data_IF_034748226030
#
_entry.id   IF_034748226030
#
_cell.length_a   1.000
_cell.length_b   1.000
_cell.length_c   1.000
_cell.angle_alpha   90.00
_cell.angle_beta   90.00
_cell.angle_gamma   90.00
#
_symmetry.space_group_name_H-M   'P 1'
#
loop_
_entity.id
_entity.type
_entity.pdbx_description
1 polymer ?
#
# COMPACT_ATOMS: atom_id res chain seq x y z
N UNK A 1 -12.37 -4.39 -0.07
CA UNK A 1 -12.64 -2.65 -0.79
C UNK A 1 -13.58 -2.60 0.88
N UNK A 2 -13.54 -1.25 0.86
CA UNK A 2 -14.18 -0.90 2.29
C UNK A 2 -15.42 -0.61 2.05
N UNK A 3 -16.75 -0.13 2.22
CA UNK A 3 -17.79 -0.02 2.40
C UNK A 3 -18.11 1.35 1.53
N UNK A 4 -17.45 2.40 1.88
CA UNK A 4 -17.29 3.86 1.11
C UNK A 4 -16.89 3.21 -0.69
N UNK A 5 -15.66 2.64 -0.86
CA UNK A 5 -15.34 2.48 -2.15
C UNK A 5 -16.37 1.13 -2.79
N UNK A 6 -16.79 0.22 -2.33
CA UNK A 6 -17.85 -0.41 -2.78
C UNK A 6 -18.66 0.57 -3.78
N UNK A 7 -18.98 1.78 -3.86
CA UNK A 7 -20.11 2.45 -4.72
C UNK A 7 -18.83 3.35 -5.31
N UNK A 8 -17.70 3.37 -5.63
CA UNK A 8 -16.91 3.97 -6.24
C UNK A 8 -17.26 3.60 -8.17
N UNK A 9 -16.93 4.51 -8.76
CA UNK A 9 -17.22 4.29 -10.31
C UNK A 9 -15.80 3.59 -10.57
N UNK A 10 -16.37 2.55 -11.73
CA UNK A 10 -15.12 1.63 -12.51
C UNK A 10 -13.60 2.80 -12.67
N UNK A 11 -13.85 3.66 -13.08
CA UNK A 11 -12.68 4.98 -13.15
C UNK A 11 -12.66 5.45 -12.27
N UNK A 12 -13.22 5.52 -10.67
CA UNK A 12 -12.17 5.99 -9.58
C UNK A 12 -11.65 4.65 -9.19
N UNK A 13 -11.87 3.24 -9.31
CA UNK A 13 -11.27 2.09 -8.97
C UNK A 13 -10.21 1.96 -9.41
N UNK A 14 -10.07 2.09 -10.76
CA UNK A 14 -8.85 2.16 -11.83
C UNK A 14 -7.84 3.11 -10.96
N UNK A 15 -7.94 4.26 -10.88
CA UNK A 15 -7.05 5.41 -10.29
C UNK A 15 -7.00 4.72 -9.27
N UNK A 16 -7.88 4.64 -8.26
CA UNK A 16 -7.39 4.15 -6.85
C UNK A 16 -6.51 2.82 -6.90
N UNK A 17 -6.50 2.08 -7.81
CA UNK A 17 -5.52 1.15 -8.10
C UNK A 17 -3.80 1.65 -8.05
N UNK A 18 -3.74 2.70 -9.05
CA UNK A 18 -2.68 3.14 -9.47
C UNK A 18 -2.07 3.97 -8.07
N UNK A 19 -2.71 4.75 -7.47
CA UNK A 19 -2.77 5.55 -6.10
C UNK A 19 -2.16 4.64 -5.34
N UNK A 20 -2.72 3.54 -4.65
CA UNK A 20 -2.28 2.43 -3.97
C UNK A 20 -1.29 1.22 -4.27
N UNK A 21 -1.23 1.39 -5.82
CA UNK A 21 0.58 0.52 -6.06
C UNK A 21 1.51 1.70 -5.84
N UNK A 22 2.01 2.67 -5.80
CA UNK A 22 2.18 4.04 -5.82
C UNK A 22 2.74 4.02 -4.07
N UNK A 23 1.79 4.20 -3.19
CA UNK A 23 1.91 4.33 -2.00
C UNK A 23 2.78 3.02 -1.34
N UNK A 24 2.19 1.50 -1.68
CA UNK A 24 2.49 0.34 -1.38
C UNK A 24 3.96 0.16 -1.90
N UNK A 25 4.50 0.59 -3.15
CA UNK A 25 5.11 0.69 -3.40
C UNK A 25 6.49 1.66 -3.31
N UNK A 26 6.01 2.94 -2.35
CA UNK A 26 6.91 4.09 -2.29
C UNK A 26 8.55 3.94 -2.15
N UNK A 27 8.93 3.40 -1.28
CA UNK A 27 10.60 3.05 -1.75
C UNK A 27 10.98 2.58 -2.77
N UNK A 28 10.52 2.50 -3.58
CA UNK A 28 10.77 2.08 -5.17
C UNK A 28 11.37 3.10 -6.30
N UNK A 29 9.49 3.58 -6.01
CA UNK A 29 9.53 4.95 -7.14
C UNK A 29 9.97 6.17 -6.69
N UNK A 30 10.35 6.85 -5.42
CA UNK A 30 10.44 8.25 -5.53
C UNK A 30 11.63 8.73 -5.51
N UNK A 31 12.69 8.30 -6.20
CA UNK A 31 13.77 8.88 -6.50
C UNK A 31 14.07 8.36 -8.24
N UNK A 32 13.26 8.06 -8.73
CA UNK A 32 12.84 7.32 -10.08
C UNK A 32 12.12 7.78 -11.02
N UNK A 33 12.43 7.98 -12.59
CA UNK A 33 11.00 8.11 -13.42
C UNK A 33 10.70 7.06 -13.94
N UNK A 34 9.28 7.22 -13.53
CA UNK A 34 7.98 6.34 -13.54
C UNK A 34 7.03 6.19 -14.56
N UNK A 35 7.30 5.15 -15.28
CA UNK A 35 6.33 5.32 -16.44
C UNK A 35 5.32 3.98 -16.27
N UNK A 36 3.81 4.77 -15.94
CA UNK A 36 2.90 4.14 -15.46
C UNK A 36 2.20 3.65 -17.07
N UNK A 37 1.72 2.66 -17.68
CA UNK A 37 0.67 1.93 -18.36
C UNK A 37 -0.34 1.89 -17.79
N UNK A 38 -1.13 2.64 -18.54
CA UNK A 38 -2.76 2.39 -18.45
C UNK A 38 -3.50 3.02 -19.67
N UNK A 39 -4.80 1.98 -19.42
CA UNK A 39 -5.52 1.98 -20.74
C UNK A 39 -6.94 2.56 -20.49
N UNK A 40 -6.79 3.83 -19.38
CA UNK A 40 -7.58 4.82 -18.81
C UNK A 40 -7.36 5.92 -19.19
N UNK A 41 -7.31 6.88 -20.18
CA UNK A 41 -7.51 8.01 -20.03
C UNK A 41 -7.68 9.10 -19.02
N UNK A 42 -8.89 8.94 -18.24
CA UNK A 42 -8.84 9.77 -17.28
C UNK A 42 -7.79 9.76 -16.12
N UNK A 43 -6.88 8.49 -15.84
CA UNK A 43 -5.99 9.10 -14.76
C UNK A 43 -5.18 10.52 -15.57
N UNK A 44 -5.21 10.72 -16.76
CA UNK A 44 -4.12 12.19 -17.28
C UNK A 44 -5.09 13.12 -17.30
N UNK A 45 -6.53 12.80 -17.11
CA UNK A 45 -7.31 13.80 -16.70
C UNK A 45 -7.67 14.31 -15.64
N UNK A 46 -7.38 13.28 -14.67
CA UNK A 46 -7.17 13.53 -13.34
C UNK A 46 -6.01 14.55 -12.62
N UNK A 47 -4.94 14.03 -13.24
CA UNK A 47 -3.86 15.27 -12.86
C UNK A 47 -3.61 16.65 -13.45
N UNK A 48 -4.55 16.71 -13.87
CA UNK A 48 -4.74 18.24 -15.02
C UNK A 48 -5.91 18.46 -14.60
N UNK A 49 -6.89 17.90 -13.94
CA UNK A 49 -8.06 19.00 -13.50
C UNK A 49 -7.57 19.72 -12.25
N UNK A 50 -8.21 21.21 -12.55
CA UNK A 50 -8.10 22.04 -11.32
C UNK A 50 -8.99 22.31 -10.78
N UNK A 51 -10.62 21.71 -10.30
CA UNK A 51 -11.75 21.72 -10.02
C UNK A 51 -12.13 20.33 -9.98
N UNK A 52 -11.38 19.51 -8.83
CA UNK A 52 -11.78 18.03 -8.49
C UNK A 52 -11.86 17.79 -7.26
N UNK A 53 -12.97 16.74 -7.01
CA UNK A 53 -13.35 16.72 -5.45
C UNK A 53 -12.03 16.35 -5.01
N UNK A 54 -12.66 16.87 -3.35
CA UNK A 54 -11.79 16.63 -2.12
C UNK A 54 -10.88 14.99 -2.14
N UNK A 55 -11.30 14.83 -2.86
CA UNK A 55 -10.51 12.93 -2.69
C UNK A 55 -9.62 12.77 -3.85
N UNK A 56 -10.12 13.28 -4.95
CA UNK A 56 -9.67 13.37 -5.65
C UNK A 56 -8.30 14.26 -6.02
N UNK A 57 -8.22 15.34 -5.92
CA UNK A 57 -7.18 16.59 -5.21
C UNK A 57 -6.44 15.87 -4.52
N UNK A 58 -6.76 15.06 -3.21
CA UNK A 58 -5.42 14.26 -2.62
C UNK A 58 -4.73 13.14 -2.94
N UNK A 59 -5.23 12.40 -3.83
CA UNK A 59 -4.59 11.46 -4.62
C UNK A 59 -3.88 12.32 -5.63
N UNK A 60 -4.26 13.17 -6.94
CA UNK A 60 -3.43 14.10 -7.36
C UNK A 60 -1.74 14.51 -6.22
N UNK A 61 -2.30 15.37 -5.10
CA UNK A 61 -1.21 15.53 -3.88
C UNK A 61 -0.05 14.33 -3.70
N UNK A 62 -0.72 13.12 -3.32
CA UNK A 62 -0.07 11.96 -3.07
C UNK A 62 0.83 11.79 -4.20
N UNK A 63 0.47 11.89 -5.90
CA UNK A 63 1.05 11.23 -6.68
C UNK A 63 2.07 12.32 -7.08
N UNK A 64 1.79 13.95 -6.65
CA UNK A 64 3.20 14.47 -6.88
C UNK A 64 4.34 14.94 -6.38
N UNK A 65 4.14 14.08 -5.78
CA UNK A 65 5.45 13.53 -4.59
C UNK A 65 6.40 12.34 -5.84
N UNK A 66 5.74 11.92 -7.07
CA UNK A 66 6.62 11.19 -7.98
C UNK A 66 7.04 11.51 -9.45
N UNK A 67 8.08 11.06 -10.09
CA UNK A 67 8.23 11.86 -11.25
C UNK A 67 7.39 10.48 -12.28
N UNK A 68 6.50 10.91 -12.56
CA UNK A 68 5.23 9.96 -13.33
C UNK A 68 4.84 10.38 -14.71
N UNK A 69 5.49 9.71 -16.18
CA UNK A 69 5.33 10.03 -17.13
C UNK A 69 3.93 8.52 -17.47
N UNK A 70 2.71 9.21 -17.69
CA UNK A 70 1.92 8.45 -18.05
C UNK A 70 1.74 8.19 -19.74
N UNK A 71 1.61 6.83 -19.87
CA UNK A 71 1.08 6.27 -21.45
C UNK A 71 0.10 5.46 -21.54
N UNK A 72 -0.74 6.06 -22.35
CA UNK A 72 -2.02 5.43 -22.47
C UNK A 72 -1.79 4.29 -23.46
N UNK A 73 -2.30 3.12 -22.89
CA UNK A 73 -1.86 1.38 -23.78
C UNK A 73 -3.05 0.94 -23.80
N UNK A 74 -3.41 0.42 -24.54
CA UNK A 74 -4.55 -0.30 -25.30
C UNK A 74 -5.35 -1.41 -24.17
N UNK A 75 -6.36 -1.09 -24.03
CA UNK A 75 -6.81 -2.34 -22.29
C UNK A 75 -6.46 -4.18 -23.42
N UNK A 76 -6.77 -4.34 -24.67
CA UNK A 76 -5.92 -5.31 -25.44
C UNK A 76 -4.36 -6.03 -25.25
N UNK A 77 -3.73 -4.90 -25.18
CA UNK A 77 -2.31 -4.45 -25.16
C UNK A 77 -1.87 -4.59 -23.23
N UNK A 78 -2.52 -4.42 -22.43
CA UNK A 78 -2.82 -4.46 -21.10
C UNK A 78 -3.29 -5.80 -20.65
N UNK A 79 -3.16 -7.02 -21.47
CA UNK A 79 -3.40 -8.34 -20.53
C UNK A 79 -3.24 -8.52 -19.13
N UNK A 80 -1.53 -8.11 -19.01
CA UNK A 80 -1.06 -8.60 -17.58
C UNK A 80 -2.02 -7.61 -16.70
N UNK A 81 -2.40 -6.92 -16.36
CA UNK A 81 -3.08 -6.04 -15.53
C UNK A 81 -4.50 -6.35 -15.48
N UNK A 82 -5.05 -6.34 -16.71
CA UNK A 82 -6.20 -6.99 -16.97
C UNK A 82 -6.80 -8.87 -16.39
N UNK A 83 -6.06 -9.18 -16.32
CA UNK A 83 -5.86 -10.46 -16.04
C UNK A 83 -5.36 -10.57 -14.03
N UNK A 84 -4.60 -9.94 -14.20
CA UNK A 84 -4.35 -9.61 -12.40
C UNK A 84 -5.87 -8.69 -11.70
N UNK A 85 -6.34 -7.88 -12.32
CA UNK A 85 -7.35 -7.09 -11.85
C UNK A 85 -8.95 -7.90 -12.11
N UNK A 86 -8.93 -8.84 -12.72
CA UNK A 86 -10.13 -10.15 -12.66
C UNK A 86 -9.99 -11.21 -11.58
N UNK A 87 -8.47 -11.01 -11.39
CA UNK A 87 -8.44 -12.71 -10.62
C UNK A 87 -9.03 -12.34 -9.11
N UNK A 88 -10.01 -13.27 -8.49
CA UNK A 88 -10.77 -13.76 -7.83
C UNK A 88 -9.87 -13.63 -6.75
N UNK A 89 -9.89 -13.15 -5.46
CA UNK A 89 -8.92 -13.31 -4.41
C UNK A 89 -9.82 -14.48 -3.16
N UNK A 90 -9.49 -15.60 -3.05
CA UNK A 90 -10.12 -16.32 -2.19
C UNK A 90 -10.47 -15.88 -0.99
N UNK A 91 -9.18 -14.97 -0.29
CA UNK A 91 -9.03 -14.99 1.15
C UNK A 91 -9.20 -13.23 1.18
N UNK A 92 -10.27 -12.57 0.57
CA UNK A 92 -10.72 -11.58 0.56
C UNK A 92 -11.34 -10.87 1.97
N UNK A 93 -11.24 -11.99 3.18
CA UNK A 93 -11.53 -11.19 4.41
C UNK A 93 -10.67 -11.06 5.25
N UNK A 94 -9.41 -11.59 4.94
CA UNK A 94 -8.31 -11.39 5.79
C UNK A 94 -7.42 -10.13 5.52
N UNK A 95 -7.22 -9.61 4.03
CA UNK A 95 -6.37 -8.14 3.75
C UNK A 95 -7.16 -7.31 3.34
N UNK A 96 -8.90 -7.32 3.56
CA UNK A 96 -9.37 -5.86 3.47
C UNK A 96 -9.37 -4.89 4.05
N UNK A 97 -8.89 -4.66 5.54
CA UNK A 97 -9.28 -3.60 6.88
C UNK A 97 -7.53 -3.31 6.88
N UNK A 98 -6.74 -2.94 5.51
CA UNK A 98 -5.91 -1.92 5.79
C UNK A 98 -6.60 -1.21 4.83
N UNK A 99 -6.91 0.11 5.68
CA UNK A 99 -7.08 1.30 5.17
C UNK A 99 -6.17 1.38 3.99
N UNK A 100 -6.23 1.96 2.63
CA UNK A 100 -5.42 2.98 2.42
C UNK A 100 -5.72 3.94 3.07
N UNK A 101 -4.11 4.54 3.52
CA UNK A 101 -4.40 5.64 4.53
C UNK A 101 -4.51 6.95 4.05
N UNK A 102 -5.94 7.32 4.07
CA UNK A 102 -6.54 8.35 3.80
C UNK A 102 -5.33 9.75 4.22
N UNK A 103 -5.03 9.82 5.01
CA UNK A 103 -3.57 10.74 6.01
C UNK A 103 -2.67 10.95 5.35
N UNK A 104 -2.53 12.31 5.05
CA UNK A 104 -0.54 12.38 4.65
C UNK A 104 0.39 12.17 4.96
N UNK A 105 1.66 11.59 4.95
CA UNK A 105 2.28 11.34 5.76
C UNK A 105 2.54 12.42 6.93
N UNK A 106 2.82 13.95 6.19
CA UNK A 106 2.92 15.00 7.32
C UNK A 106 1.54 15.90 7.55
N UNK A 107 0.88 14.85 7.89
CA UNK A 107 -0.65 15.42 8.56
C UNK A 107 -0.37 15.53 10.13
N UNK A 108 0.42 14.04 10.30
CA UNK A 108 1.00 13.15 11.37
C UNK A 108 2.39 13.87 12.01
N UNK A 109 2.96 15.01 11.36
CA UNK A 109 4.03 15.75 12.28
C UNK A 109 3.84 15.49 13.39
N UNK A 110 2.80 15.99 14.42
CA UNK A 110 2.66 15.97 15.70
C UNK A 110 2.64 14.63 16.24
N UNK A 111 2.81 13.80 15.98
CA UNK A 111 3.13 12.50 16.46
C UNK A 111 4.19 11.35 16.98
N UNK A 112 5.31 11.70 16.37
CA UNK A 112 6.18 11.44 16.76
C UNK A 112 6.51 11.64 18.21
N UNK A 113 5.61 11.03 18.96
CA UNK A 113 6.16 10.74 20.59
C UNK A 113 7.49 9.79 20.51
N UNK A 114 8.52 9.77 20.49
CA UNK A 114 9.50 8.66 20.91
C UNK A 114 9.59 7.70 21.79
N UNK A 115 9.75 6.46 21.43
CA UNK A 115 10.17 5.44 22.03
C UNK A 115 10.04 3.95 22.31
N UNK A 116 8.63 3.74 21.11
CA UNK A 116 7.57 2.18 21.15
C UNK A 116 9.17 1.33 20.07
N UNK A 117 10.06 0.73 19.87
CA UNK A 117 9.64 -0.06 19.29
C UNK A 117 8.94 -0.34 18.49
N UNK A 118 9.02 -0.68 17.21
CA UNK A 118 7.96 -1.00 15.89
C UNK A 118 7.23 -2.04 16.83
N UNK A 119 5.74 -2.39 16.93
CA UNK A 119 5.03 -3.66 17.38
C UNK A 119 5.47 -4.95 16.59
N UNK A 120 6.09 -4.86 15.47
CA UNK A 120 6.58 -6.60 14.71
C UNK A 120 8.19 -6.62 15.39
N UNK A 121 8.77 -5.63 15.58
CA UNK A 121 10.45 -5.47 16.09
C UNK A 121 10.40 -6.85 16.91
N UNK A 122 9.89 -7.29 17.95
CA UNK A 122 10.18 -8.40 18.32
C UNK A 122 10.20 -9.56 17.66
N UNK A 123 9.00 -9.85 16.83
CA UNK A 123 9.12 -10.78 16.06
C UNK A 123 10.18 -10.81 14.83
N UNK A 124 10.66 -9.83 14.31
CA UNK A 124 11.18 -9.84 13.44
C UNK A 124 12.68 -10.11 13.81
N UNK A 125 13.46 -9.81 15.02
CA UNK A 125 14.43 -10.21 15.82
C UNK A 125 14.58 -11.39 15.87
N UNK A 126 13.32 -12.22 16.28
CA UNK A 126 13.52 -13.64 16.75
C UNK A 126 13.77 -14.39 15.49
N UNK A 127 12.94 -14.33 14.37
CA UNK A 127 12.86 -14.66 13.34
C UNK A 127 14.32 -14.43 13.05
N UNK A 128 14.71 -13.41 12.80
CA UNK A 128 16.45 -13.28 11.86
C UNK A 128 17.34 -13.44 12.53
N UNK A 129 17.22 -14.11 13.91
CA UNK A 129 18.37 -14.38 14.82
C UNK A 129 17.93 -15.05 15.95
N UNK A 130 16.87 -15.36 16.40
CA UNK A 130 16.31 -15.93 17.90
C UNK A 130 16.78 -15.01 19.24
N UNK A 131 16.61 -13.92 18.53
CA UNK A 131 16.64 -12.49 19.95
C UNK A 131 15.13 -12.62 20.36
N UNK A 132 15.36 -13.09 21.93
CA UNK A 132 14.44 -12.74 22.42
C UNK A 132 14.65 -11.63 23.76
N UNK A 133 13.33 -10.55 23.90
CA UNK A 133 13.62 -9.31 24.69
C UNK A 133 13.29 -10.00 26.08
N UNK A 134 14.58 -9.36 26.76
CA UNK A 134 14.85 -9.65 28.07
C UNK A 134 14.08 -8.78 28.86
N UNK A 135 13.24 -9.63 29.61
CA UNK A 135 12.77 -9.08 31.08
C UNK A 135 11.02 -9.41 30.53
N UNK A 136 10.88 -10.30 29.81
CA UNK A 136 9.34 -10.77 29.89
C UNK A 136 8.68 -11.80 30.60
N UNK A 137 7.68 -11.44 31.07
CA UNK A 137 6.78 -12.55 32.42
C UNK A 137 7.08 -13.70 31.59
N UNK A 138 6.77 -14.87 32.23
CA UNK A 138 6.10 -16.35 32.17
C UNK A 138 4.74 -16.36 30.65
N UNK A 139 3.79 -15.60 31.14
CA UNK A 139 2.34 -14.91 30.38
C UNK A 139 3.08 -14.39 29.19
N UNK A 140 4.15 -13.83 29.34
CA UNK A 140 4.36 -12.95 27.91
C UNK A 140 4.84 -13.35 26.67
N UNK A 141 5.36 -14.73 27.46
CA UNK A 141 6.63 -15.55 26.25
C UNK A 141 5.52 -16.29 25.81
N UNK A 142 4.80 -17.48 26.84
CA UNK A 142 3.60 -17.83 26.31
C UNK A 142 2.72 -17.56 25.57
N UNK A 143 2.53 -16.08 25.16
CA UNK A 143 1.85 -15.45 24.33
C UNK A 143 2.30 -15.33 23.12
N UNK A 144 3.55 -14.58 23.47
CA UNK A 144 5.14 -14.34 22.34
C UNK A 144 5.36 -15.31 21.15
N UNK A 145 5.54 -16.90 21.61
CA UNK A 145 5.72 -17.89 20.66
C UNK A 145 4.52 -18.58 20.33
N UNK A 146 2.88 -18.38 20.81
CA UNK A 146 1.91 -18.77 20.24
C UNK A 146 1.67 -17.62 18.90
N UNK A 147 2.28 -16.24 18.63
CA UNK A 147 1.76 -15.01 17.72
C UNK A 147 2.86 -15.55 16.74
N UNK A 148 4.00 -15.72 17.30
CA UNK A 148 5.34 -16.09 16.52
C UNK A 148 4.84 -16.47 15.63
N UNK A 149 4.37 -17.47 15.65
CA UNK A 149 4.09 -18.44 14.34
C UNK A 149 3.11 -18.26 13.32
N UNK A 150 2.21 -17.31 13.49
CA UNK A 150 1.14 -17.30 12.49
C UNK A 150 1.94 -15.74 11.37
N UNK A 151 3.44 -15.25 12.05
CA UNK A 151 4.21 -14.60 11.30
C UNK A 151 5.31 -15.19 10.75
N UNK A 152 5.33 -15.52 9.49
CA UNK A 152 6.49 -15.90 8.35
C UNK A 152 7.38 -14.46 7.66
N UNK A 153 8.77 -14.42 7.93
CA UNK A 153 8.94 -13.87 7.24
C UNK A 153 9.57 -14.32 5.68
N UNK A 154 9.18 -13.53 4.86
CA UNK A 154 9.55 -14.21 3.22
C UNK A 154 11.23 -13.69 2.90
N UNK A 155 11.57 -14.46 2.72
CA UNK A 155 13.23 -13.66 2.33
C UNK A 155 12.87 -13.00 0.92
N UNK A 156 14.04 -11.58 1.03
CA UNK A 156 13.59 -10.69 -0.20
C UNK A 156 13.69 -11.30 -1.24
N UNK A 157 12.88 -11.46 -2.22
CA UNK A 157 13.08 -12.19 -3.74
C UNK A 157 14.30 -11.38 -4.20
N UNK A 158 15.59 -12.36 -4.52
CA UNK A 158 16.62 -12.05 -4.79
C UNK A 158 16.02 -12.12 -6.71
N UNK A 159 16.23 -10.60 -7.55
CA UNK A 159 15.72 -10.18 -8.31
C UNK A 159 16.64 -11.28 -9.43
#
# INVERSE_FOLDING_TARGET
MTEGQIHYTTTEKENLAVVYAFEKFRPYPVLSKNIVYTDHSAFKYLLSKKDAKPRLIRWVLLLQEFDIIIHDKKGMENLAADHLSRLENPHNDVFENKDINENFPLETLGKISSRSTPWFADFTNFHAGNFIVKGMSSQQKKKFFKEVKHYFWDDPYPF
#
